data_IF_840655654586
#
_entry.id   IF_840655654586
#
_cell.length_a   1.000
_cell.length_b   1.000
_cell.length_c   1.000
_cell.angle_alpha   90.00
_cell.angle_beta   90.00
_cell.angle_gamma   90.00
#
_symmetry.space_group_name_H-M   'P 1'
#
loop_
_entity.id
_entity.type
_entity.pdbx_description
1 polymer ?
#
# COMPACT_ATOMS: atom_id res chain seq x y z
N UNK A 1 1.91 46.11 40.12
CA UNK A 1 1.68 45.17 40.76
C UNK A 1 2.58 44.24 40.28
N UNK A 2 3.42 43.23 40.76
CA UNK A 2 4.79 42.14 40.17
C UNK A 2 3.53 40.89 40.55
N UNK A 3 3.33 40.56 39.59
CA UNK A 3 3.00 38.92 39.58
C UNK A 3 4.14 38.13 40.75
N UNK A 4 3.51 37.31 41.85
CA UNK A 4 4.55 36.84 42.63
C UNK A 4 5.28 35.48 41.75
N UNK A 5 6.75 35.47 42.07
CA UNK A 5 7.55 34.66 41.18
C UNK A 5 6.91 32.92 41.50
N UNK A 6 6.28 32.82 42.20
CA UNK A 6 5.29 31.58 42.66
C UNK A 6 4.34 30.89 41.72
N UNK A 7 3.49 32.22 41.28
CA UNK A 7 1.87 32.41 39.96
C UNK A 7 2.73 31.79 39.29
N UNK A 8 4.10 32.48 38.61
CA UNK A 8 4.62 32.14 37.55
C UNK A 8 5.48 30.85 37.67
N UNK A 9 5.83 30.27 38.43
CA UNK A 9 6.16 28.82 38.52
C UNK A 9 4.70 27.76 38.36
N UNK A 10 3.73 28.36 39.27
CA UNK A 10 2.73 27.22 39.22
C UNK A 10 1.88 27.44 37.61
N UNK A 11 1.93 28.50 37.18
CA UNK A 11 1.43 28.63 35.48
C UNK A 11 2.02 27.85 34.52
N UNK A 12 3.86 27.91 34.71
CA UNK A 12 4.44 27.14 33.91
C UNK A 12 4.37 25.56 34.08
N UNK A 13 4.18 25.18 35.43
CA UNK A 13 4.21 23.90 35.76
C UNK A 13 2.86 23.10 35.48
N UNK A 14 1.87 24.03 35.12
CA UNK A 14 0.36 23.59 34.61
C UNK A 14 0.41 23.47 33.40
N UNK A 15 1.20 24.58 32.75
CA UNK A 15 1.43 24.36 30.95
C UNK A 15 2.18 23.16 30.72
N UNK A 16 3.43 22.67 31.43
CA UNK A 16 3.73 21.24 30.90
C UNK A 16 2.80 20.46 31.14
N UNK A 17 1.84 20.51 31.49
CA UNK A 17 1.00 19.29 31.81
C UNK A 17 -0.42 19.03 30.56
N UNK A 18 -0.10 19.30 29.64
CA UNK A 18 -0.81 19.54 28.21
C UNK A 18 0.00 19.04 27.38
N UNK A 19 1.00 18.36 28.02
CA UNK A 19 1.44 17.43 26.53
C UNK A 19 0.51 16.20 26.72
N UNK A 20 -0.24 16.80 25.58
CA UNK A 20 -1.55 15.26 25.16
C UNK A 20 -0.85 14.29 24.89
N UNK A 21 -1.32 13.09 25.36
CA UNK A 21 -1.12 11.76 24.00
C UNK A 21 -1.12 11.86 22.80
N UNK A 22 -0.38 12.25 21.66
CA UNK A 22 -1.10 12.13 20.44
C UNK A 22 -1.16 10.47 20.02
N UNK A 23 -1.63 9.99 18.64
CA UNK A 23 -1.44 8.57 18.26
C UNK A 23 -0.41 8.02 17.93
N UNK A 24 0.00 7.13 18.42
CA UNK A 24 1.66 6.65 17.63
C UNK A 24 1.24 6.77 15.94
N UNK A 25 2.31 7.21 15.64
CA UNK A 25 2.38 7.73 14.21
C UNK A 25 3.22 6.72 13.29
N UNK A 26 3.16 5.58 12.84
CA UNK A 26 3.99 4.47 12.19
C UNK A 26 4.04 4.89 10.51
N UNK A 27 4.87 5.79 9.95
CA UNK A 27 5.73 5.33 8.70
C UNK A 27 6.01 4.33 8.25
N UNK A 28 5.46 3.56 7.26
CA UNK A 28 5.65 2.66 6.84
C UNK A 28 7.29 2.53 5.92
N UNK A 29 8.24 1.74 6.35
CA UNK A 29 9.39 2.16 5.43
C UNK A 29 9.76 0.59 5.11
N UNK A 30 10.27 0.16 4.16
CA UNK A 30 10.90 -1.15 3.69
C UNK A 30 11.98 -1.39 2.21
N UNK A 31 12.49 -2.21 2.60
CA UNK A 31 13.08 -3.02 0.99
C UNK A 31 12.52 -3.86 0.52
N UNK A 32 12.08 -3.60 -0.94
CA UNK A 32 11.31 -4.42 -1.72
C UNK A 32 12.22 -4.91 -2.86
N UNK A 33 12.66 -6.09 -2.76
CA UNK A 33 13.61 -6.60 -3.72
C UNK A 33 12.65 -6.66 -5.44
N UNK A 34 13.22 -6.54 -6.43
CA UNK A 34 12.32 -6.91 -7.58
C UNK A 34 11.72 -8.78 -7.81
N UNK A 35 11.07 -8.84 -8.10
CA UNK A 35 10.48 -10.33 -8.68
C UNK A 35 11.51 -11.28 -9.39
N UNK A 36 11.86 -12.30 -9.35
CA UNK A 36 13.19 -13.08 -9.46
C UNK A 36 12.11 -14.49 -10.97
N UNK A 37 11.48 -12.93 -11.69
CA UNK A 37 10.84 -13.75 -12.72
C UNK A 37 11.04 -13.62 -14.24
N UNK A 38 10.42 -14.00 -14.95
CA UNK A 38 10.71 -13.49 -16.94
C UNK A 38 9.43 -12.51 -16.72
N UNK A 39 10.19 -11.46 -17.23
CA UNK A 39 9.04 -10.59 -17.44
C UNK A 39 7.81 -10.82 -18.84
N UNK A 40 6.88 -10.43 -18.02
CA UNK A 40 5.41 -10.65 -19.39
C UNK A 40 5.99 -10.11 -20.78
N UNK A 41 5.76 -10.00 -22.25
CA UNK A 41 6.06 -8.80 -22.83
C UNK A 41 4.96 -8.20 -23.49
N UNK A 42 4.64 -7.53 -22.25
CA UNK A 42 3.65 -6.43 -22.00
C UNK A 42 4.38 -4.98 -21.88
N UNK A 43 3.90 -3.59 -22.28
CA UNK A 43 3.72 -2.60 -21.77
C UNK A 43 2.89 -2.45 -20.96
N UNK A 44 2.72 -2.15 -19.59
CA UNK A 44 2.16 -2.17 -18.69
C UNK A 44 1.90 -0.41 -18.30
N UNK A 45 0.61 0.34 -18.57
CA UNK A 45 0.46 1.77 -17.92
C UNK A 45 -0.04 1.06 -16.20
N UNK A 46 0.41 2.31 -15.50
CA UNK A 46 -0.29 2.19 -14.02
C UNK A 46 -0.26 3.30 -13.64
N UNK A 47 -1.48 3.37 -13.08
CA UNK A 47 -2.30 4.67 -12.68
C UNK A 47 -2.57 4.51 -10.46
N UNK A 48 -1.79 5.50 -10.00
CA UNK A 48 -1.67 5.66 -8.37
C UNK A 48 -2.46 6.62 -7.94
N UNK A 49 -3.51 6.64 -7.96
CA UNK A 49 -4.40 7.44 -7.32
C UNK A 49 -4.15 8.23 -6.04
N UNK A 50 -4.48 9.47 -5.56
CA UNK A 50 -3.86 10.40 -4.11
C UNK A 50 -4.46 9.10 -3.20
N UNK A 51 -5.70 8.48 -3.24
CA UNK A 51 -5.91 7.59 -2.25
C UNK A 51 -5.05 6.42 -2.23
N UNK A 52 -4.83 5.86 -3.14
CA UNK A 52 -3.48 5.06 -3.16
C UNK A 52 -1.75 5.47 -2.88
N UNK A 53 -1.24 6.44 -3.53
CA UNK A 53 -0.13 7.46 -2.87
C UNK A 53 0.06 7.54 -1.61
N UNK A 54 -1.21 8.36 -0.71
CA UNK A 54 -1.10 8.66 0.39
C UNK A 54 -1.99 7.72 1.57
N UNK A 55 -2.12 6.72 0.97
CA UNK A 55 -2.82 5.40 1.88
C UNK A 55 -2.30 5.95 3.49
N UNK A 56 -3.12 6.56 4.37
CA UNK A 56 -2.74 6.19 5.55
C UNK A 56 -4.55 5.58 6.41
N UNK A 57 -4.18 4.80 7.33
CA UNK A 57 -4.83 4.01 8.34
C UNK A 57 -4.87 4.84 9.57
N UNK A 58 -6.01 5.24 10.21
CA UNK A 58 -6.43 5.55 11.21
C UNK A 58 -7.20 4.94 12.38
N UNK A 59 -6.48 4.29 13.42
CA UNK A 59 -7.68 3.84 14.36
C UNK A 59 -7.85 4.67 15.96
N UNK A 60 -8.96 5.16 15.91
CA UNK A 60 -9.15 5.37 17.22
C UNK A 60 -9.46 4.82 18.49
N UNK A 61 -8.48 4.83 19.52
CA UNK A 61 -8.47 4.21 20.98
C UNK A 61 -10.15 3.70 21.40
N UNK A 62 -10.81 2.49 21.58
CA UNK A 62 -11.19 1.94 21.76
C UNK A 62 -11.74 1.81 23.02
N UNK A 63 -10.54 2.41 23.93
CA UNK A 63 -10.86 1.90 25.55
C UNK A 63 -9.62 2.79 26.22
N UNK A 64 -9.58 2.97 27.78
CA UNK A 64 -8.07 4.08 28.29
C UNK A 64 -7.05 3.41 28.62
N UNK A 65 -6.86 2.05 28.00
CA UNK A 65 -5.34 1.34 27.92
C UNK A 65 -4.88 1.53 26.06
N UNK A 66 -5.69 1.67 25.30
CA UNK A 66 -5.28 1.46 24.17
C UNK A 66 -5.16 2.97 23.81
N UNK A 67 -3.57 2.95 22.71
CA UNK A 67 -3.59 4.33 22.03
C UNK A 67 -4.08 4.20 20.56
N UNK A 68 -4.58 5.37 20.12
CA UNK A 68 -4.82 5.52 18.55
C UNK A 68 -3.70 5.27 17.89
N UNK A 69 -4.07 4.95 16.43
CA UNK A 69 -2.48 4.39 15.62
C UNK A 69 -2.84 5.33 14.32
N UNK A 70 -1.72 5.81 13.60
CA UNK A 70 -2.10 6.32 12.34
C UNK A 70 -0.73 5.56 11.50
N UNK A 71 -1.22 4.71 10.66
CA UNK A 71 -0.31 3.53 9.95
C UNK A 71 0.07 4.10 8.28
N UNK A 72 0.74 4.77 8.20
CA UNK A 72 1.13 5.44 6.50
C UNK A 72 1.43 4.18 6.19
N UNK A 73 1.04 3.70 4.75
CA UNK A 73 1.63 3.35 4.10
C UNK A 73 1.49 3.33 2.74
N UNK A 74 1.44 4.48 1.96
CA UNK A 74 1.20 5.21 0.64
C UNK A 74 2.52 5.20 0.04
N UNK A 75 3.63 5.64 0.69
CA UNK A 75 4.81 6.14 0.16
C UNK A 75 5.42 4.44 0.01
N UNK A 76 5.33 3.51 0.91
CA UNK A 76 6.04 1.95 0.75
C UNK A 76 5.30 1.34 -0.13
N UNK A 77 3.96 1.49 -0.27
CA UNK A 77 2.83 1.10 -1.59
C UNK A 77 3.59 1.29 -2.76
N UNK A 78 3.38 2.60 -3.06
CA UNK A 78 4.38 3.02 -4.52
C UNK A 78 5.23 2.56 -4.78
N UNK A 79 6.37 2.26 -3.93
CA UNK A 79 7.88 1.80 -3.94
C UNK A 79 7.63 0.03 -4.34
N UNK A 80 6.65 -0.32 -3.08
CA UNK A 80 6.64 -2.04 -4.02
C UNK A 80 6.09 -2.13 -5.29
N UNK A 81 5.23 -1.64 -5.43
CA UNK A 81 3.89 -1.74 -6.74
C UNK A 81 5.23 -1.48 -7.60
N UNK A 82 5.68 -0.53 -7.81
CA UNK A 82 6.39 0.46 -9.00
C UNK A 82 7.63 -0.97 -8.98
N UNK A 83 8.32 -1.52 -8.30
CA UNK A 83 9.65 -2.66 -8.06
C UNK A 83 9.21 -3.48 -8.63
N UNK A 84 7.47 -4.22 -8.27
CA UNK A 84 7.73 -5.22 -8.31
C UNK A 84 6.95 -5.36 -10.21
N UNK A 85 5.87 -4.33 -10.60
CA UNK A 85 5.47 -3.98 -11.99
C UNK A 85 6.59 -3.82 -12.60
N UNK A 86 7.95 -3.29 -12.45
CA UNK A 86 8.92 -3.10 -13.00
C UNK A 86 9.59 -4.19 -13.61
N UNK A 87 9.46 -5.20 -12.71
CA UNK A 87 10.60 -6.56 -13.00
C UNK A 87 9.56 -7.60 -13.08
N UNK A 88 7.94 -7.04 -13.20
CA UNK A 88 7.08 -8.53 -14.02
C UNK A 88 6.85 -8.12 -15.43
N UNK A 89 6.86 -7.09 -15.85
CA UNK A 89 6.45 -6.36 -17.56
C UNK A 89 7.55 -5.90 -18.04
N UNK A 90 7.66 -6.37 -19.57
CA UNK A 90 8.90 -5.53 -20.34
C UNK A 90 9.06 -4.32 -20.22
N UNK A 91 7.71 -3.54 -19.85
CA UNK A 91 7.91 -1.81 -19.36
C UNK A 91 6.78 -1.32 -18.68
N UNK A 92 6.82 -0.85 -17.89
CA UNK A 92 5.83 0.10 -17.16
C UNK A 92 6.09 1.42 -17.22
N UNK A 93 4.75 2.13 -17.46
CA UNK A 93 4.62 3.50 -17.96
C UNK A 93 3.51 4.43 -16.64
N UNK A 94 3.93 4.75 -16.06
CA UNK A 94 3.28 5.68 -14.94
C UNK A 94 2.53 7.15 -15.72
N UNK A 95 1.20 6.45 -15.42
CA UNK A 95 0.22 7.79 -15.79
C UNK A 95 0.10 9.08 -14.96
N UNK A 96 -0.02 9.90 -14.92
CA UNK A 96 -0.40 11.37 -14.49
C UNK A 96 -1.96 11.24 -13.91
N UNK A 97 -2.73 10.73 -14.89
CA UNK A 97 -4.17 10.74 -15.16
C UNK A 97 -4.84 9.92 -14.92
N UNK A 98 -6.12 9.28 -14.61
CA UNK A 98 -6.89 8.05 -15.26
C UNK A 98 -6.96 7.96 -16.80
N UNK A 99 -7.18 6.37 -17.29
CA UNK A 99 -7.85 6.47 -18.14
C UNK A 99 -8.82 6.91 -18.44
N UNK A 100 -9.36 7.42 -19.73
CA UNK A 100 -10.77 8.25 -20.11
C UNK A 100 -11.19 7.63 -21.32
N UNK A 101 -12.46 7.52 -21.55
CA UNK A 101 -13.32 6.80 -22.34
C UNK A 101 -12.40 7.54 -23.32
N UNK A 102 -11.96 7.22 -24.62
CA UNK A 102 -11.68 8.07 -25.95
C UNK A 102 -10.57 8.64 -26.05
N UNK A 103 -9.67 8.42 -24.51
CA UNK A 103 -8.33 8.38 -24.11
C UNK A 103 -7.02 7.76 -25.48
N UNK A 104 -6.35 7.84 -25.96
CA UNK A 104 -5.48 7.25 -26.34
C UNK A 104 -3.87 7.40 -25.85
N UNK A 105 -3.10 5.78 -25.32
CA UNK A 105 -2.13 6.45 -24.98
C UNK A 105 -1.44 5.45 -25.70
N UNK A 106 -0.42 5.75 -27.07
CA UNK A 106 0.03 4.97 -27.44
C UNK A 106 1.14 4.39 -27.17
N UNK A 107 1.13 2.64 -27.78
CA UNK A 107 2.56 1.99 -27.18
C UNK A 107 1.91 1.40 -25.59
N UNK A 108 0.62 1.82 -24.99
CA UNK A 108 0.64 0.75 -24.21
C UNK A 108 -0.41 -0.12 -24.33
N UNK A 109 -0.41 -1.38 -23.38
CA UNK A 109 -1.47 -2.77 -23.63
C UNK A 109 -2.46 -2.55 -23.03
N UNK A 110 -1.84 -2.04 -21.79
CA UNK A 110 -3.11 -2.10 -20.83
C UNK A 110 -2.76 -0.95 -19.98
N UNK A 111 -3.58 -0.80 -18.90
CA UNK A 111 -3.69 -0.39 -17.87
C UNK A 111 -4.02 -0.60 -15.72
N UNK A 112 -3.03 -0.84 -15.35
CA UNK A 112 -3.83 -0.86 -14.19
C UNK A 112 -3.62 -0.23 -12.79
N UNK A 113 -4.61 0.23 -12.07
CA UNK A 113 -5.25 0.69 -11.10
C UNK A 113 -5.65 -0.16 -10.05
N UNK A 114 -4.23 -0.30 -9.05
CA UNK A 114 -4.74 -0.58 -7.65
C UNK A 114 -5.45 0.42 -6.92
N UNK A 115 -6.36 -0.13 -5.73
CA UNK A 115 -6.68 0.50 -4.49
C UNK A 115 -6.27 -0.39 -3.44
N UNK A 116 -6.59 0.29 -1.86
CA UNK A 116 -6.72 -0.36 -1.02
C UNK A 116 -8.18 -0.46 -0.68
N UNK A 117 -8.48 -1.19 -0.31
CA UNK A 117 -10.07 -1.09 0.09
C UNK A 117 -9.91 -1.60 1.52
N UNK A 118 -8.94 -2.18 1.97
CA UNK A 118 -9.57 -2.07 3.61
C UNK A 118 -8.14 -2.64 4.21
N UNK A 119 -7.55 -1.61 5.11
CA UNK A 119 -6.28 -2.19 6.50
C UNK A 119 -6.78 -2.68 7.39
N UNK A 120 -6.67 -3.57 8.20
CA UNK A 120 -7.00 -4.35 9.98
C UNK A 120 -5.25 -4.21 10.18
N UNK A 121 -5.54 -3.95 11.44
CA UNK A 121 -4.62 -4.04 12.47
C UNK A 121 -4.56 -5.10 13.65
N UNK A 122 -4.02 -5.78 14.15
CA UNK A 122 -4.00 -6.30 15.79
C UNK A 122 -2.83 -6.10 16.39
N UNK A 123 -2.84 -5.56 17.90
CA UNK A 123 -1.43 -5.27 18.51
C UNK A 123 -1.98 -6.20 20.16
N UNK A 124 -0.49 -6.80 20.15
CA UNK A 124 -0.79 -7.21 21.44
C UNK A 124 -1.60 -6.93 22.65
N UNK A 125 -1.87 -5.39 22.61
CA UNK A 125 -3.29 -5.03 24.10
C UNK A 125 -4.57 -5.29 23.40
N UNK A 126 -4.88 -5.81 21.97
CA UNK A 126 -6.36 -6.10 21.74
C UNK A 126 -6.05 -7.72 21.41
N UNK A 127 -5.09 -8.41 21.33
CA UNK A 127 -5.13 -9.53 21.56
C UNK A 127 -4.50 -10.30 22.77
N UNK A 128 -4.68 -12.00 23.06
CA UNK A 128 -4.15 -12.22 24.40
C UNK A 128 -2.89 -13.05 23.88
N UNK A 129 -2.37 -12.70 22.27
CA UNK A 129 -1.50 -13.30 21.38
C UNK A 129 0.25 -12.24 21.06
N UNK A 130 1.49 -12.72 21.52
CA UNK A 130 2.45 -11.17 21.53
C UNK A 130 3.03 -11.07 20.29
N UNK A 131 2.15 -10.81 19.10
CA UNK A 131 2.33 -10.69 17.99
C UNK A 131 1.73 -9.46 17.46
N UNK A 132 1.87 -8.36 16.32
CA UNK A 132 1.61 -7.39 15.87
C UNK A 132 1.37 -7.99 13.81
N UNK A 133 -0.01 -7.69 13.55
CA UNK A 133 -0.76 -8.36 12.66
C UNK A 133 -1.37 -7.39 11.87
N UNK A 134 -1.20 -6.97 10.49
CA UNK A 134 -1.75 -6.49 9.63
C UNK A 134 -1.93 -7.10 8.72
N UNK A 135 -3.05 -6.99 8.23
CA UNK A 135 -4.29 -7.60 7.11
C UNK A 135 -4.24 -6.45 6.12
N UNK A 136 -4.50 -6.16 4.67
CA UNK A 136 -4.89 -5.60 3.64
C UNK A 136 -5.52 -6.50 2.19
N UNK A 137 -6.39 -5.47 2.31
CA UNK A 137 -7.45 -5.88 0.70
C UNK A 137 -7.38 -5.25 -0.01
N UNK A 138 -7.24 -5.56 -1.19
CA UNK A 138 -6.99 -4.96 -2.42
C UNK A 138 -7.61 -5.30 -4.00
N UNK A 139 -8.06 -4.03 -4.09
CA UNK A 139 -8.98 -4.23 -5.40
C UNK A 139 -7.98 -3.62 -6.85
N UNK A 140 -7.90 -4.95 -7.56
CA UNK A 140 -7.36 -4.05 -8.67
C UNK A 140 -8.00 -4.09 -10.26
N UNK A 141 -7.91 -3.24 -10.69
CA UNK A 141 -8.73 -2.84 -12.03
C UNK A 141 -7.72 -2.78 -13.11
N UNK A 142 -7.63 -3.75 -14.49
CA UNK A 142 -7.04 -3.80 -15.65
C UNK A 142 -8.19 -3.39 -16.61
N UNK A 143 -7.93 -2.25 -17.06
CA UNK A 143 -8.89 -1.51 -18.14
C UNK A 143 -7.68 -1.56 -19.66
N UNK A 144 -8.08 -1.19 -20.68
CA UNK A 144 -7.59 -0.81 -21.79
C UNK A 144 -7.37 0.63 -21.86
N UNK A 145 -6.50 1.25 -22.99
CA UNK A 145 -6.08 2.74 -22.90
C UNK A 145 -7.11 3.76 -22.91
N UNK A 146 -8.42 3.43 -23.54
CA UNK A 146 -9.66 4.13 -23.58
C UNK A 146 -10.45 3.99 -22.64
N UNK A 147 -9.66 3.27 -21.33
CA UNK A 147 -10.72 3.12 -20.12
C UNK A 147 -11.71 2.04 -19.89
N UNK A 148 -11.98 1.21 -20.96
CA UNK A 148 -12.58 0.08 -21.44
C UNK A 148 -12.35 -1.30 -19.87
N UNK A 149 -13.23 -2.06 -19.54
CA UNK A 149 -12.83 -3.04 -18.46
C UNK A 149 -11.96 -4.25 -19.17
N UNK A 150 -11.26 -4.88 -18.73
CA UNK A 150 -10.59 -5.72 -19.11
C UNK A 150 -10.98 -7.33 -18.00
N UNK A 151 -10.50 -6.71 -16.83
CA UNK A 151 -10.48 -7.41 -15.63
C UNK A 151 -10.67 -6.86 -14.05
N UNK A 152 -11.42 -6.92 -13.10
CA UNK A 152 -11.17 -6.86 -11.71
C UNK A 152 -11.21 -7.96 -11.08
N UNK A 153 -10.25 -7.70 -9.80
CA UNK A 153 -10.22 -8.83 -9.09
C UNK A 153 -9.87 -7.81 -7.62
N UNK A 154 -9.87 -8.93 -6.97
CA UNK A 154 -9.79 -8.38 -5.12
C UNK A 154 -8.57 -9.54 -4.55
N UNK A 155 -7.40 -9.30 -3.85
CA UNK A 155 -6.18 -10.10 -2.97
C UNK A 155 -6.37 -9.57 -1.63
N UNK A 156 -5.94 -10.47 -1.25
CA UNK A 156 -5.63 -9.76 0.52
C UNK A 156 -4.46 -10.31 0.65
N UNK A 157 -3.48 -9.58 1.36
CA UNK A 157 -2.16 -9.84 2.06
C UNK A 157 -2.09 -9.86 3.34
N UNK A 158 -1.54 -10.53 3.86
CA UNK A 158 -1.04 -10.69 5.44
C UNK A 158 0.58 -10.50 5.82
N UNK A 159 0.74 -9.91 7.08
CA UNK A 159 1.98 -9.69 7.73
C UNK A 159 2.05 -9.77 9.09
N UNK A 160 2.80 -10.40 10.18
CA UNK A 160 3.34 -10.62 11.21
C UNK A 160 4.24 -10.21 11.69
N UNK A 161 4.16 -9.79 13.02
CA UNK A 161 5.93 -9.89 13.79
C UNK A 161 5.66 -9.87 15.20
N UNK A 162 6.32 -10.98 15.62
CA UNK A 162 6.37 -11.02 17.18
C UNK A 162 7.06 -10.05 18.11
N UNK A 163 6.54 -9.51 19.43
CA UNK A 163 7.25 -8.58 19.85
C UNK A 163 8.36 -8.61 20.39
N UNK A 164 8.81 -9.80 20.53
CA UNK A 164 9.85 -10.46 21.20
C UNK A 164 11.30 -10.18 20.08
N UNK A 165 11.54 -9.73 19.34
CA UNK A 165 12.12 -9.34 18.43
C UNK A 165 12.51 -7.72 18.15
N UNK A 166 11.90 -6.78 18.83
CA UNK A 166 11.63 -5.15 18.35
C UNK A 166 11.67 -4.27 19.75
N UNK A 167 12.43 -3.35 19.48
CA UNK A 167 12.98 -2.48 19.93
C UNK A 167 11.42 -1.42 20.76
N UNK A 168 10.47 -1.47 20.24
CA UNK A 168 9.57 -0.81 20.09
C UNK A 168 8.01 -1.16 19.52
N UNK A 169 7.19 -0.97 19.66
CA UNK A 169 5.62 -0.83 19.10
C UNK A 169 5.45 -0.73 17.57
N UNK A 170 6.33 0.93 17.65
CA UNK A 170 5.83 1.35 16.15
C UNK A 170 6.95 0.40 15.03
N UNK A 171 8.02 -0.23 15.21
CA UNK A 171 8.99 -0.70 14.39
C UNK A 171 8.22 -2.30 14.56
N UNK A 172 7.51 -3.02 15.22
CA UNK A 172 6.98 -4.07 15.18
C UNK A 172 5.97 -4.13 14.07
N UNK A 173 4.78 -2.97 13.88
CA UNK A 173 3.98 -2.88 13.55
C UNK A 173 4.70 -2.08 11.84
N UNK A 174 5.48 -1.51 12.20
CA UNK A 174 6.07 -1.45 10.63
C UNK A 174 6.80 -2.50 9.83
N UNK A 175 7.06 -3.49 10.79
CA UNK A 175 7.71 -4.67 9.84
C UNK A 175 6.20 -5.62 9.47
N UNK A 176 5.27 -5.65 10.35
CA UNK A 176 3.86 -6.35 10.09
C UNK A 176 3.90 -5.81 8.99
N UNK A 177 3.66 -4.34 8.40
CA UNK A 177 3.22 -3.89 7.50
C UNK A 177 4.27 -4.23 6.36
N UNK A 178 5.35 -4.02 6.55
CA UNK A 178 6.01 -4.66 5.52
C UNK A 178 6.15 -5.86 4.67
N UNK A 179 5.61 -6.76 6.17
CA UNK A 179 5.75 -8.15 5.45
C UNK A 179 4.52 -8.11 4.66
N UNK A 180 3.32 -7.70 5.24
CA UNK A 180 2.33 -8.03 4.41
C UNK A 180 1.91 -7.04 3.04
N UNK A 181 2.83 -6.31 2.92
CA UNK A 181 3.32 -5.51 1.38
C UNK A 181 3.70 -6.50 0.36
N UNK A 182 4.90 -7.08 1.40
CA UNK A 182 5.76 -8.45 0.45
C UNK A 182 4.58 -9.61 -0.37
N UNK A 183 4.06 -10.12 1.26
CA UNK A 183 2.70 -10.98 0.97
C UNK A 183 1.77 -10.49 -0.59
N UNK A 184 1.16 -9.24 -0.55
CA UNK A 184 0.77 -8.35 -1.40
C UNK A 184 1.52 -8.89 -2.89
N UNK A 185 2.83 -8.61 -2.80
CA UNK A 185 3.63 -8.27 -3.94
C UNK A 185 3.86 -9.69 -4.69
N UNK A 186 4.32 -11.01 -3.70
CA UNK A 186 4.30 -12.37 -4.37
C UNK A 186 3.00 -13.49 -4.65
N UNK A 187 1.70 -12.79 -3.76
CA UNK A 187 0.23 -13.00 -4.39
C UNK A 187 0.14 -12.51 -5.96
N UNK A 188 0.31 -11.22 -5.87
CA UNK A 188 0.08 -10.54 -6.90
C UNK A 188 1.05 -11.42 -8.23
N UNK A 189 2.93 -11.37 -8.22
CA UNK A 189 2.93 -11.96 -9.05
C UNK A 189 2.80 -13.06 -9.79
N UNK A 190 2.04 -14.21 -8.40
CA UNK A 190 1.78 -15.86 -8.43
C UNK A 190 0.55 -15.70 -9.59
N UNK A 191 -0.45 -14.81 -9.09
CA UNK A 191 -1.85 -14.81 -9.49
C UNK A 191 -2.24 -14.19 -10.60
N UNK A 192 -1.58 -12.82 -11.13
CA UNK A 192 -1.75 -12.30 -12.10
C UNK A 192 -2.40 -12.93 -13.20
N UNK A 193 -1.70 -13.79 -13.97
CA UNK A 193 -1.67 -14.32 -15.09
C UNK A 193 -2.50 -15.14 -15.20
N UNK A 194 -2.96 -15.59 -13.92
CA UNK A 194 -4.03 -16.73 -13.66
C UNK A 194 -5.80 -16.40 -12.95
N UNK A 195 -5.62 -15.12 -13.29
CA UNK A 195 -7.43 -14.03 -13.17
C UNK A 195 -7.20 -14.45 -14.52
N UNK A 196 -8.92 -15.38 -14.54
CA UNK A 196 -9.33 -15.29 -16.15
C UNK A 196 -9.21 -14.61 -17.29
N UNK A 197 -9.61 -13.34 -17.15
CA UNK A 197 -10.05 -12.57 -18.08
C UNK A 197 -8.73 -11.47 -18.40
N UNK A 198 -7.35 -11.72 -17.37
CA UNK A 198 -6.23 -11.62 -17.43
C UNK A 198 -5.94 -12.38 -18.12
N UNK A 199 -6.01 -13.44 -18.10
CA UNK A 199 -5.42 -14.95 -18.85
C UNK A 199 -5.64 -14.77 -20.58
N UNK A 200 -7.04 -14.23 -20.87
CA UNK A 200 -7.56 -14.09 -22.06
C UNK A 200 -6.90 -13.15 -22.30
N UNK A 201 -7.03 -12.21 -21.87
CA UNK A 201 -6.37 -10.83 -22.26
C UNK A 201 -4.55 -10.99 -23.18
N UNK A 202 -3.69 -11.52 -22.07
CA UNK A 202 -3.01 -12.21 -22.41
C UNK A 202 -2.80 -12.95 -23.85
N UNK A 203 -3.76 -13.96 -23.94
CA UNK A 203 -3.46 -14.95 -24.90
C UNK A 203 -3.74 -14.30 -26.24
N UNK A 204 -4.80 -13.38 -26.03
CA UNK A 204 -4.99 -12.68 -27.80
C UNK A 204 -3.97 -11.51 -27.90
N UNK A 205 -3.25 -11.01 -26.84
CA UNK A 205 -2.51 -10.39 -27.28
C UNK A 205 -1.25 -11.13 -27.43
N UNK A 206 -0.62 -12.28 -27.51
CA UNK A 206 0.30 -12.98 -27.67
C UNK A 206 0.11 -13.98 -29.35
N UNK A 207 -1.47 -13.65 -29.85
CA UNK A 207 -1.79 -13.90 -31.34
C UNK A 207 -1.65 -13.46 -31.89
N UNK A 208 -1.53 -11.61 -31.79
CA UNK A 208 -1.65 -10.60 -32.16
C UNK A 208 -0.41 -10.20 -32.43
N UNK A 209 0.62 -11.09 -33.30
CA UNK A 209 1.74 -9.95 -33.35
C UNK A 209 1.69 -8.77 -33.76
N UNK A 210 2.66 -7.88 -33.02
CA UNK A 210 2.82 -6.63 -33.11
C UNK A 210 3.18 -6.24 -34.82
N UNK A 211 2.22 -5.42 -34.87
CA UNK A 211 1.93 -5.06 -36.67
C UNK A 211 3.26 -4.08 -36.03
N UNK A 212 4.41 -4.41 -36.40
CA UNK A 212 5.61 -4.10 -37.01
C UNK A 212 5.16 -2.57 -37.90
N UNK A 213 5.05 -1.29 -37.54
CA UNK A 213 5.31 0.15 -38.26
C UNK A 213 6.27 -0.22 -39.50
N UNK A 214 6.76 0.26 -40.71
CA UNK A 214 7.51 0.03 -41.35
C UNK A 214 8.10 1.15 -41.39
#
# INVERSE_FOLDING_TARGET
>A
RLFPLEAIALAALLLGLLVGCGPNKVVVQGNFPPPLIEPLPVTLGVWFDDNFAKHEFFDEAKGKRESSWVVNTGAAQVQMWDTLLTGMFKQVVHLTNQPEPGGSNTGIDAVLIPHVEELQYAIPAQTNVKVYEIWMRYRFELVTTDGSPIAQWTMTSYGKTPTALLQSDQEAVNMAAVMALRDAGANFATHFARVPAVQDWLQEKSVQPSAATP
#
